data_IF_163344860900
#
_entry.id   IF_163344860900
#
_cell.length_a   1.000
_cell.length_b   1.000
_cell.length_c   1.000
_cell.angle_alpha   90.00
_cell.angle_beta   90.00
_cell.angle_gamma   90.00
#
_symmetry.space_group_name_H-M   'P 1'
#
loop_
_entity.id
_entity.type
_entity.pdbx_description
1 polymer ?
#
# COMPACT_ATOMS: atom_id res chain seq x y z
N UNK A 1 -69.58 -28.48 -32.71
CA UNK A 1 -69.15 -27.41 -31.45
C UNK A 1 -69.92 -26.46 -31.64
N UNK A 2 -70.87 -25.97 -30.62
CA UNK A 2 -71.78 -24.96 -30.75
C UNK A 2 -70.84 -23.78 -30.51
N UNK A 3 -71.28 -22.41 -31.44
CA UNK A 3 -70.01 -21.69 -31.64
C UNK A 3 -70.21 -20.58 -30.13
N UNK A 4 -71.10 -20.37 -29.30
CA UNK A 4 -71.27 -20.52 -28.07
C UNK A 4 -69.94 -20.82 -26.99
N UNK A 5 -69.36 -22.08 -27.16
CA UNK A 5 -68.40 -22.73 -26.40
C UNK A 5 -67.40 -22.21 -26.78
N UNK A 6 -66.97 -22.34 -27.99
CA UNK A 6 -65.85 -21.71 -28.45
C UNK A 6 -65.64 -20.28 -27.95
N UNK A 7 -66.61 -19.55 -28.23
CA UNK A 7 -66.56 -18.25 -27.41
C UNK A 7 -66.05 -17.72 -26.07
N UNK A 8 -66.96 -18.98 -25.53
CA UNK A 8 -66.61 -18.85 -23.95
C UNK A 8 -65.16 -19.34 -23.23
N UNK A 9 -64.42 -20.39 -24.53
CA UNK A 9 -63.19 -20.97 -24.29
C UNK A 9 -62.32 -19.48 -24.59
N UNK A 10 -62.06 -18.88 -25.29
CA UNK A 10 -61.66 -17.60 -26.45
C UNK A 10 -61.69 -16.63 -24.85
N UNK A 11 -62.51 -16.22 -24.46
CA UNK A 11 -62.81 -15.26 -23.28
C UNK A 11 -61.96 -15.63 -21.80
N UNK A 12 -62.05 -17.24 -21.54
CA UNK A 12 -61.31 -17.44 -20.81
C UNK A 12 -59.50 -17.47 -20.66
N UNK A 13 -59.68 -17.82 -21.83
CA UNK A 13 -58.01 -17.45 -22.27
C UNK A 13 -57.02 -16.36 -22.07
N UNK A 14 -58.09 -15.34 -22.27
CA UNK A 14 -57.78 -14.20 -22.58
C UNK A 14 -57.63 -13.05 -21.27
N UNK A 15 -58.64 -14.06 -20.26
CA UNK A 15 -58.59 -13.55 -18.68
C UNK A 15 -57.32 -13.98 -18.10
N UNK A 16 -56.87 -15.13 -18.57
CA UNK A 16 -55.72 -16.15 -18.07
C UNK A 16 -54.30 -15.17 -18.33
N UNK A 17 -54.07 -14.29 -19.71
CA UNK A 17 -53.15 -13.11 -19.88
C UNK A 17 -52.93 -12.08 -19.01
N UNK A 18 -53.72 -11.80 -18.71
CA UNK A 18 -54.20 -10.25 -17.71
C UNK A 18 -52.97 -10.08 -16.54
N UNK A 19 -52.87 -11.50 -15.99
CA UNK A 19 -52.27 -11.97 -14.40
C UNK A 19 -50.96 -12.06 -14.47
N UNK A 20 -50.06 -11.79 -15.66
CA UNK A 20 -48.85 -11.71 -15.93
C UNK A 20 -47.79 -10.28 -16.00
N UNK A 21 -48.03 -9.21 -15.04
CA UNK A 21 -47.66 -7.99 -15.31
C UNK A 21 -47.42 -7.60 -14.08
N UNK A 22 -47.24 -8.24 -12.95
CA UNK A 22 -47.05 -7.75 -11.68
C UNK A 22 -45.32 -6.79 -12.01
N UNK A 23 -45.29 -6.01 -12.28
CA UNK A 23 -44.04 -4.78 -12.19
C UNK A 23 -44.19 -4.11 -11.15
N UNK A 24 -43.61 -5.40 -10.43
CA UNK A 24 -42.71 -4.58 -9.27
C UNK A 24 -42.14 -3.36 -9.00
N UNK A 25 -43.11 -2.29 -9.31
CA UNK A 25 -42.29 -1.07 -8.97
C UNK A 25 -41.60 -0.95 -7.58
N UNK A 26 -40.46 -1.42 -8.20
CA UNK A 26 -39.31 -1.39 -6.75
C UNK A 26 -37.80 0.10 -6.98
N UNK A 27 -37.90 0.52 -5.78
CA UNK A 27 -37.16 2.04 -6.30
C UNK A 27 -36.02 1.04 -5.15
N UNK A 28 -34.73 0.69 -6.53
CA UNK A 28 -33.40 0.68 -5.81
C UNK A 28 -32.66 1.64 -5.23
N UNK A 29 -32.17 2.24 -4.00
CA UNK A 29 -31.48 3.05 -3.37
C UNK A 29 -30.35 2.43 -3.17
N UNK A 30 -29.18 3.26 -3.86
CA UNK A 30 -27.66 2.82 -3.52
C UNK A 30 -27.38 4.20 -2.51
N UNK A 31 -27.24 3.69 -1.23
CA UNK A 31 -26.43 4.55 -0.33
C UNK A 31 -25.03 4.00 -0.35
N UNK A 32 -24.17 5.08 -0.46
CA UNK A 32 -22.88 5.15 -0.15
C UNK A 32 -22.41 5.59 1.53
N UNK A 33 -22.03 5.15 2.23
CA UNK A 33 -21.55 5.74 3.68
C UNK A 33 -20.49 6.06 3.65
N UNK A 34 -19.65 7.14 3.66
CA UNK A 34 -18.06 7.20 3.77
C UNK A 34 -17.73 7.15 5.84
N UNK A 35 -16.99 6.15 6.05
CA UNK A 35 -16.83 5.91 7.60
C UNK A 35 -15.19 6.46 7.56
N UNK A 36 -15.27 8.08 8.44
CA UNK A 36 -13.30 8.13 8.22
C UNK A 36 -13.07 7.72 9.64
N UNK A 37 -11.96 6.79 9.41
CA UNK A 37 -11.76 6.19 10.58
C UNK A 37 -10.28 6.48 10.77
N UNK A 38 -9.43 6.94 12.09
CA UNK A 38 -8.56 7.46 12.35
C UNK A 38 -7.28 5.69 12.66
N UNK A 39 -6.95 5.41 12.25
CA UNK A 39 -6.18 4.21 12.27
C UNK A 39 -5.58 4.20 13.50
N UNK A 40 -5.38 3.15 14.76
CA UNK A 40 -4.94 3.35 15.97
C UNK A 40 -3.25 2.74 15.69
N UNK A 41 -3.10 1.93 14.04
CA UNK A 41 -1.75 1.98 14.14
C UNK A 41 -1.36 1.69 12.48
N UNK A 42 -0.26 2.30 12.12
CA UNK A 42 0.33 2.85 10.77
C UNK A 42 1.40 2.21 10.60
N UNK A 43 1.11 1.58 9.91
CA UNK A 43 2.64 0.70 9.09
C UNK A 43 3.57 1.66 8.29
N UNK A 44 4.39 2.25 8.55
CA UNK A 44 5.72 2.55 8.04
C UNK A 44 6.50 1.99 7.49
N UNK A 45 6.48 2.21 5.91
CA UNK A 45 7.66 1.28 5.28
C UNK A 45 9.14 1.75 5.44
N UNK A 46 10.06 1.43 5.65
CA UNK A 46 11.19 2.15 5.28
C UNK A 46 12.16 0.68 4.67
N UNK A 47 12.76 1.65 2.97
CA UNK A 47 13.46 0.61 2.77
C UNK A 47 15.11 1.32 2.78
N UNK A 48 16.01 0.79 3.04
CA UNK A 48 17.16 1.03 3.35
C UNK A 48 18.05 0.23 2.14
N UNK A 49 19.36 0.41 1.54
CA UNK A 49 20.42 -0.12 0.82
C UNK A 49 21.66 0.23 1.10
N UNK A 50 22.38 -0.17 0.39
CA UNK A 50 23.93 0.01 0.67
C UNK A 50 24.29 1.05 -0.71
N UNK A 51 25.50 1.50 -0.05
CA UNK A 51 25.36 2.65 -1.27
C UNK A 51 27.48 2.82 -1.32
N UNK A 52 27.69 4.06 -2.14
CA UNK A 52 29.04 4.27 -2.39
C UNK A 52 28.99 5.86 -1.86
N UNK A 53 29.80 6.48 -0.83
CA UNK A 53 29.89 7.47 -0.87
C UNK A 53 29.84 8.69 -1.69
N UNK A 54 30.60 8.21 -3.11
CA UNK A 54 30.84 8.64 -4.30
C UNK A 54 29.69 8.83 -5.35
N UNK A 55 28.52 8.22 -4.51
CA UNK A 55 27.39 8.37 -5.61
C UNK A 55 26.90 9.88 -4.94
N UNK A 56 27.36 10.63 -4.13
CA UNK A 56 26.47 11.70 -3.27
C UNK A 56 27.41 13.16 -3.89
N UNK A 57 29.08 12.32 -4.12
CA UNK A 57 29.80 13.22 -4.27
C UNK A 57 29.60 14.81 -5.85
N UNK A 58 28.69 14.23 -6.68
CA UNK A 58 28.87 14.97 -7.75
C UNK A 58 29.41 14.53 -8.63
N UNK A 59 30.74 14.18 -9.26
CA UNK A 59 31.90 14.16 -9.46
C UNK A 59 32.53 12.78 -10.08
N UNK A 60 32.76 11.55 -9.21
CA UNK A 60 32.94 10.79 -9.86
C UNK A 60 32.16 10.07 -10.24
N UNK A 61 32.44 9.04 -11.60
CA UNK A 61 31.68 8.26 -12.43
C UNK A 61 31.44 6.82 -11.68
N UNK A 62 30.36 6.03 -11.87
CA UNK A 62 30.07 5.14 -11.34
C UNK A 62 31.04 4.31 -11.42
N UNK A 63 31.51 4.11 -12.15
CA UNK A 63 33.02 3.01 -12.17
C UNK A 63 34.12 2.95 -11.59
N UNK A 64 33.86 4.31 -10.88
CA UNK A 64 34.89 4.88 -9.95
C UNK A 64 35.03 4.77 -8.92
N UNK A 65 33.60 4.19 -8.05
CA UNK A 65 33.37 4.08 -7.13
C UNK A 65 33.67 2.93 -6.20
N UNK A 66 33.81 3.27 -4.79
CA UNK A 66 35.14 2.29 -4.27
C UNK A 66 34.83 2.72 -2.81
N UNK A 67 34.42 3.05 -2.46
CA UNK A 67 33.64 3.64 -0.64
C UNK A 67 32.35 3.31 -0.30
N UNK A 68 32.50 2.06 -0.16
CA UNK A 68 30.87 1.61 -0.14
C UNK A 68 30.50 1.30 1.40
N UNK A 69 29.49 1.59 1.64
CA UNK A 69 28.65 2.08 3.10
C UNK A 69 28.10 1.11 3.53
N UNK A 70 28.30 0.30 4.14
CA UNK A 70 27.52 -1.47 4.50
C UNK A 70 25.95 -1.26 5.25
N UNK A 71 25.00 -2.03 4.71
CA UNK A 71 24.32 -2.22 5.55
C UNK A 71 23.73 -1.66 6.60
N UNK A 72 24.69 -2.40 7.30
CA UNK A 72 24.80 -2.29 9.32
C UNK A 72 24.93 -1.03 9.80
N UNK A 73 25.82 -0.18 8.80
CA UNK A 73 26.06 1.13 9.54
C UNK A 73 24.51 2.09 9.07
N UNK A 74 24.01 1.83 7.55
CA UNK A 74 22.69 2.66 7.65
C UNK A 74 21.33 2.27 8.57
N UNK A 75 21.50 0.84 8.75
CA UNK A 75 20.43 0.43 9.72
C UNK A 75 20.60 0.65 10.92
N UNK A 76 22.09 1.35 11.75
CA UNK A 76 22.24 1.58 13.19
C UNK A 76 22.33 3.40 12.68
N UNK A 77 21.78 3.76 12.13
CA UNK A 77 21.56 5.30 11.84
C UNK A 77 20.30 5.16 12.03
N UNK A 78 19.64 4.53 10.87
CA UNK A 78 18.02 4.73 10.85
C UNK A 78 17.27 4.29 12.37
N UNK A 79 17.96 3.11 13.01
CA UNK A 79 17.29 2.67 14.33
C UNK A 79 17.53 3.60 15.49
N UNK A 80 18.54 4.42 15.21
CA UNK A 80 19.02 5.77 16.42
C UNK A 80 18.33 6.81 16.01
N UNK A 81 17.33 7.18 14.71
CA UNK A 81 16.46 8.42 14.21
C UNK A 81 15.36 7.88 14.67
N UNK A 82 15.09 6.96 14.28
CA UNK A 82 13.60 6.31 14.89
C UNK A 82 13.39 5.90 16.58
N UNK A 83 14.67 5.68 17.39
CA UNK A 83 14.48 6.08 18.70
C UNK A 83 14.46 7.61 19.41
N UNK A 84 15.00 8.27 18.51
CA UNK A 84 14.69 9.72 18.91
C UNK A 84 14.03 10.48 18.40
N UNK A 85 12.93 9.77 17.63
CA UNK A 85 11.73 9.56 17.33
C UNK A 85 10.44 9.57 17.97
N UNK A 86 10.48 8.29 19.20
CA UNK A 86 10.22 8.07 20.43
C UNK A 86 9.40 6.71 19.12
N UNK A 87 9.95 5.99 18.89
CA UNK A 87 9.77 4.47 18.20
C UNK A 87 10.74 3.66 19.17
N UNK A 88 9.62 2.43 19.61
CA UNK A 88 10.66 1.54 20.55
C UNK A 88 11.02 0.37 19.69
N UNK A 89 12.18 -0.51 19.98
CA UNK A 89 12.74 -1.53 19.41
C UNK A 89 11.71 -2.32 18.96
N UNK A 90 10.44 -2.76 19.41
CA UNK A 90 9.70 -3.71 19.42
C UNK A 90 8.78 -3.50 18.20
N UNK A 91 8.57 -2.22 17.88
CA UNK A 91 8.14 -1.68 17.12
C UNK A 91 8.38 -1.92 15.33
N UNK A 92 9.89 -2.35 15.62
CA UNK A 92 10.46 -2.41 14.09
C UNK A 92 10.83 -3.76 14.07
N UNK A 93 9.82 -3.98 12.81
CA UNK A 93 10.24 -5.63 12.17
C UNK A 93 10.72 -5.45 10.91
N UNK A 94 11.77 -6.62 10.30
CA UNK A 94 12.47 -6.66 9.20
C UNK A 94 11.33 -7.46 8.35
N UNK A 95 11.14 -6.67 7.27
CA UNK A 95 10.31 -7.58 6.32
C UNK A 95 10.56 -8.01 5.35
N UNK A 96 11.63 -7.49 4.85
CA UNK A 96 12.40 -8.14 3.41
C UNK A 96 13.85 -7.79 3.70
N UNK A 97 14.77 -8.74 2.99
CA UNK A 97 16.02 -8.52 2.63
C UNK A 97 16.31 -8.72 1.08
N UNK A 98 16.47 -7.97 0.60
CA UNK A 98 16.79 -8.04 -1.06
C UNK A 98 18.24 -7.50 -1.52
N UNK A 99 18.92 -7.62 -2.35
CA UNK A 99 19.99 -7.60 -3.17
C UNK A 99 19.42 -6.67 -4.41
N UNK A 100 20.56 -5.72 -4.76
CA UNK A 100 20.28 -5.21 -6.27
C UNK A 100 21.61 -5.13 -6.81
N UNK A 101 21.62 -5.85 -8.07
CA UNK A 101 22.57 -5.54 -8.98
C UNK A 101 23.38 -4.34 -9.37
N UNK A 102 23.98 -4.19 -9.58
CA UNK A 102 24.53 -2.47 -9.99
C UNK A 102 25.12 -2.73 -11.63
N UNK A 103 24.84 -2.29 -12.30
CA UNK A 103 25.28 -3.12 -13.67
C UNK A 103 26.26 -2.32 -14.27
N UNK A 104 26.54 -0.94 -13.68
CA UNK A 104 27.78 0.02 -13.46
C UNK A 104 28.81 -0.24 -13.31
N UNK A 105 29.12 -0.90 -12.10
CA UNK A 105 29.89 -1.43 -11.46
C UNK A 105 30.09 -2.57 -11.03
N UNK A 106 29.46 -3.45 -11.74
CA UNK A 106 29.12 -5.10 -11.48
C UNK A 106 29.14 -5.19 -9.72
N UNK A 107 28.35 -4.71 -9.35
CA UNK A 107 28.80 -4.74 -7.62
C UNK A 107 27.18 -5.29 -6.99
N UNK A 108 27.18 -5.92 -5.79
CA UNK A 108 25.75 -6.27 -5.77
C UNK A 108 26.05 -5.31 -4.41
N UNK A 109 24.52 -4.70 -4.34
CA UNK A 109 24.43 -3.87 -2.54
C UNK A 109 22.77 -4.69 -2.35
N UNK A 110 23.31 -4.68 -0.71
CA UNK A 110 22.03 -5.45 -0.07
C UNK A 110 21.22 -4.87 0.29
N UNK A 111 20.05 -4.63 0.54
CA UNK A 111 18.52 -4.12 0.78
C UNK A 111 18.45 -4.73 1.90
N UNK A 112 17.30 -3.81 2.56
CA UNK A 112 16.48 -4.56 3.61
C UNK A 112 15.56 -3.24 3.93
N UNK A 113 14.30 -4.27 3.74
CA UNK A 113 12.81 -2.94 4.33
C UNK A 113 12.06 -3.93 5.81
N UNK A 114 12.09 -2.20 5.91
CA UNK A 114 10.92 -2.18 7.57
C UNK A 114 10.09 -2.30 7.73
N UNK A 115 9.29 -2.73 8.35
CA UNK A 115 7.97 -2.32 9.08
C UNK A 115 7.80 -1.56 10.10
N UNK A 116 7.12 -0.54 10.20
CA UNK A 116 7.85 0.45 11.71
C UNK A 116 6.49 0.78 11.69
N UNK A 117 6.12 -0.01 13.11
CA UNK A 117 4.22 0.46 13.54
C UNK A 117 4.30 1.79 14.43
N UNK A 118 3.73 2.72 14.04
CA UNK A 118 3.84 3.94 14.14
C UNK A 118 2.25 4.06 14.89
N UNK A 119 2.17 5.23 16.21
CA UNK A 119 0.37 5.59 16.64
C UNK A 119 0.08 6.66 16.74
N UNK A 120 0.73 7.48 15.74
CA UNK A 120 0.52 9.12 15.50
C UNK A 120 1.25 9.25 13.93
N UNK A 121 0.48 10.06 13.25
CA UNK A 121 1.43 9.96 12.22
C UNK A 121 2.58 11.80 12.71
N UNK A 122 2.41 12.19 13.51
CA UNK A 122 3.31 13.33 14.28
C UNK A 122 4.73 12.62 14.21
N UNK A 123 4.60 11.35 14.30
CA UNK A 123 6.17 10.40 14.10
C UNK A 123 6.65 10.31 12.91
N UNK A 124 5.87 10.19 12.34
CA UNK A 124 6.61 10.65 10.50
C UNK A 124 7.36 11.89 10.25
N UNK A 125 6.78 12.90 10.58
CA UNK A 125 7.13 14.07 10.59
C UNK A 125 8.80 13.78 11.16
N UNK A 126 8.96 13.95 12.37
CA UNK A 126 9.95 13.73 13.35
C UNK A 126 10.85 12.57 13.02
N UNK A 127 10.73 11.33 12.32
CA UNK A 127 11.70 10.37 11.62
C UNK A 127 12.03 11.09 10.61
N UNK A 128 11.68 12.00 9.83
CA UNK A 128 12.19 12.44 8.38
C UNK A 128 13.13 13.45 8.88
N UNK A 129 12.42 14.62 10.07
CA UNK A 129 13.30 15.29 10.15
C UNK A 129 15.06 14.74 10.96
N UNK A 130 14.77 13.50 10.95
CA UNK A 130 16.37 12.99 11.67
C UNK A 130 17.50 11.81 11.17
N UNK A 131 16.42 11.36 10.40
CA UNK A 131 16.93 10.38 9.43
C UNK A 131 17.96 10.94 8.55
N UNK A 132 19.31 10.62 8.28
CA UNK A 132 20.11 10.81 7.29
C UNK A 132 19.38 9.93 5.70
N UNK A 133 18.79 10.56 4.74
CA UNK A 133 18.56 10.23 3.20
C UNK A 133 19.89 9.41 2.75
N UNK A 134 20.64 9.41 2.79
CA UNK A 134 21.69 8.48 2.39
C UNK A 134 21.65 6.87 2.61
N UNK A 135 21.42 6.05 1.92
CA UNK A 135 21.09 4.97 2.14
C UNK A 135 19.51 4.70 2.04
N UNK A 136 18.66 5.55 1.93
CA UNK A 136 17.54 5.64 1.93
C UNK A 136 16.70 5.67 0.92
N UNK A 137 16.40 4.20 0.31
CA UNK A 137 15.33 3.88 -0.94
C UNK A 137 13.85 4.37 -1.05
N UNK A 138 13.04 4.21 -0.09
CA UNK A 138 12.02 4.89 0.07
C UNK A 138 11.23 4.67 1.41
N UNK A 139 10.63 5.64 1.86
CA UNK A 139 9.67 5.62 2.83
C UNK A 139 8.50 5.76 2.80
N UNK A 140 7.43 4.82 2.96
CA UNK A 140 5.74 5.07 2.31
C UNK A 140 4.98 4.69 3.50
N UNK A 141 3.67 5.29 3.69
CA UNK A 141 2.78 4.66 4.64
C UNK A 141 2.04 3.35 3.80
N UNK A 142 2.31 2.21 4.80
CA UNK A 142 1.77 0.64 3.86
C UNK A 142 0.03 1.03 4.19
N UNK A 143 -0.35 -0.48 3.86
CA UNK A 143 -1.65 -0.29 4.03
C UNK A 143 -2.55 -0.60 5.42
N UNK A 144 -3.09 0.58 5.72
CA UNK A 144 -4.09 0.35 7.16
C UNK A 144 -4.65 -0.28 7.58
#
# INVERSE_FOLDING_TARGET
MKPKLLALALLMLAALSLRAQDNGRYIEVTGTSEIEVVPDKIHYLIEIREYFEEEFDGKSKPEEYSTKVALSTIEQGLRKALAEAGVGPNAIRTQEIGDYWRQQGLDFLVSKKFDVTLTDFNQINDIVKRIDTKGIQSMRIGEL
#
